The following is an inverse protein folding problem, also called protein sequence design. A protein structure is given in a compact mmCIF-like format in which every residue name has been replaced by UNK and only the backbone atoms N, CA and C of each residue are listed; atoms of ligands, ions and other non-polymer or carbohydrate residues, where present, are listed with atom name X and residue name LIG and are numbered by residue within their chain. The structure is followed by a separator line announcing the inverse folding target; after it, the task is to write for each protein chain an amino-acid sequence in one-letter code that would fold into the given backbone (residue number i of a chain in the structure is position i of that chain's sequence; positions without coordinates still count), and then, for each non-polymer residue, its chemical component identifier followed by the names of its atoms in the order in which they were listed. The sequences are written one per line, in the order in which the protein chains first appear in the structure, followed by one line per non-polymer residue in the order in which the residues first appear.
data_IF_373365322850
#
_entry.id   IF_373365322850
#
_cell.length_a   1.000
_cell.length_b   1.000
_cell.length_c   1.000
_cell.angle_alpha   90.00
_cell.angle_beta   90.00
_cell.angle_gamma   90.00
#
_symmetry.space_group_name_H-M   'P 1'
#
loop_
_entity.id
_entity.type
_entity.pdbx_description
1 polymer ?
#
# COMPACT_ATOMS: atom_id res chain seq x y z
N UNK A 1 16.39 -17.18 -9.78
CA UNK A 1 16.45 -16.05 -9.08
C UNK A 1 15.10 -15.43 -9.45
N UNK A 2 14.51 -14.78 -7.92
CA UNK A 2 12.90 -14.22 -7.67
C UNK A 2 13.36 -13.04 -8.50
N UNK A 3 12.04 -12.68 -9.22
CA UNK A 3 11.42 -11.23 -9.34
C UNK A 3 11.38 -10.33 -7.98
N UNK A 4 12.28 -8.79 -8.00
CA UNK A 4 12.44 -8.03 -7.29
C UNK A 4 11.29 -6.74 -7.85
N UNK A 5 10.30 -6.56 -7.52
CA UNK A 5 9.80 -5.38 -7.80
C UNK A 5 10.12 -4.38 -6.49
N UNK A 6 10.38 -3.13 -7.03
CA UNK A 6 9.98 -1.65 -5.85
C UNK A 6 9.07 -0.93 -6.73
N UNK A 7 8.48 -0.29 -5.91
CA UNK A 7 7.00 0.21 -5.48
C UNK A 7 6.82 1.06 -5.26
N UNK A 8 6.89 2.81 -5.15
CA UNK A 8 6.64 3.56 -3.96
C UNK A 8 5.72 4.57 -4.95
N UNK A 9 5.19 5.37 -3.89
CA UNK A 9 4.76 6.42 -4.41
C UNK A 9 5.46 7.75 -4.48
N UNK A 10 5.57 8.84 -5.28
CA UNK A 10 6.13 9.80 -5.78
C UNK A 10 5.56 11.25 -6.47
N UNK A 11 5.85 12.05 -5.71
CA UNK A 11 5.12 13.06 -6.76
C UNK A 11 5.52 14.03 -7.52
N UNK A 12 5.05 14.56 -8.46
CA UNK A 12 6.01 14.70 -9.82
C UNK A 12 7.60 15.49 -10.05
N UNK A 13 7.76 15.94 -9.13
CA UNK A 13 9.29 16.66 -8.51
C UNK A 13 9.67 15.74 -7.88
N UNK A 14 9.48 14.46 -7.81
CA UNK A 14 10.15 13.17 -6.58
C UNK A 14 10.63 13.03 -5.26
N UNK A 15 9.39 13.01 -5.00
CA UNK A 15 9.20 13.81 -3.34
C UNK A 15 8.98 12.40 -2.67
N UNK A 16 9.38 11.80 -2.06
CA UNK A 16 8.34 10.43 -1.31
C UNK A 16 8.14 10.73 -0.03
N UNK A 17 7.00 11.06 0.03
CA UNK A 17 5.90 11.27 1.40
C UNK A 17 4.69 10.80 1.80
N UNK A 18 4.46 10.02 3.07
CA UNK A 18 3.24 9.29 3.19
C UNK A 18 2.05 10.15 3.54
N UNK A 19 2.51 11.73 3.63
CA UNK A 19 1.49 12.46 3.90
C UNK A 19 0.67 13.63 2.42
N UNK A 20 1.92 13.36 1.61
CA UNK A 20 2.20 14.18 -0.02
C UNK A 20 1.09 13.40 -0.71
N UNK A 21 1.12 11.94 -0.49
CA UNK A 21 0.33 11.27 -1.59
C UNK A 21 -0.94 11.02 -1.48
N UNK A 22 -1.32 10.74 -2.90
CA UNK A 22 -3.00 10.78 -2.45
C UNK A 22 -3.21 9.17 -2.78
N UNK A 23 -4.39 8.59 -1.43
CA UNK A 23 -4.39 7.16 -1.83
C UNK A 23 -6.05 7.04 -1.74
N UNK A 24 -5.87 7.27 -3.17
CA UNK A 24 -8.02 7.35 -3.89
C UNK A 24 -7.75 5.52 -4.50
N UNK A 25 -8.94 5.63 -4.65
CA UNK A 25 -9.43 3.99 -5.29
C UNK A 25 -8.82 4.13 -6.29
N UNK A 26 -8.09 4.65 -7.27
CA UNK A 26 -7.05 4.19 -8.34
C UNK A 26 -6.02 3.38 -7.86
N UNK A 27 -5.58 4.08 -7.01
CA UNK A 27 -3.84 3.67 -6.43
C UNK A 27 -4.46 2.50 -5.43
N UNK A 28 -5.31 2.26 -4.38
CA UNK A 28 -5.58 1.16 -3.67
C UNK A 28 -5.43 -0.27 -4.70
N UNK A 29 -6.28 0.36 -5.80
CA UNK A 29 -6.90 -0.94 -6.89
C UNK A 29 -5.31 -1.18 -7.71
N UNK A 30 -4.48 -0.49 -7.92
CA UNK A 30 -3.06 -0.78 -8.75
C UNK A 30 -2.57 -1.65 -7.81
N UNK A 31 -2.08 -0.81 -6.06
CA UNK A 31 -1.31 -1.49 -5.53
C UNK A 31 -1.80 -3.26 -4.83
N UNK A 32 -3.12 -3.04 -4.87
CA UNK A 32 -3.35 -4.67 -4.46
C UNK A 32 -3.70 -5.52 -5.36
N UNK A 33 -3.54 -5.35 -6.55
CA UNK A 33 -3.32 -5.80 -8.23
C UNK A 33 -1.76 -6.50 -7.89
N UNK A 34 -0.82 -5.57 -7.64
CA UNK A 34 0.36 -5.60 -7.15
C UNK A 34 0.94 -6.93 -6.64
N UNK A 35 0.33 -6.04 -5.22
CA UNK A 35 0.35 -7.01 -3.52
C UNK A 35 -0.03 -8.64 -4.18
N UNK A 36 -0.94 -8.54 -4.60
CA UNK A 36 -1.48 -10.16 -5.21
C UNK A 36 -0.43 -11.21 -5.93
N UNK A 37 0.01 -10.31 -6.29
CA UNK A 37 1.32 -11.11 -7.82
C UNK A 37 2.51 -11.50 -6.83
N UNK A 38 2.61 -11.07 -5.65
CA UNK A 38 3.85 -11.71 -4.69
C UNK A 38 3.23 -12.12 -3.88
N UNK A 39 4.49 -13.74 -3.30
CA UNK A 39 4.69 -14.12 -1.79
C UNK A 39 5.08 -13.47 -0.81
N UNK A 40 6.12 -12.10 -0.94
CA UNK A 40 6.22 -11.68 -0.11
C UNK A 40 6.70 -10.12 -0.20
N UNK A 41 6.32 -9.24 0.95
CA UNK A 41 6.43 -7.96 1.06
C UNK A 41 7.74 -7.55 1.76
N UNK A 42 8.38 -6.48 1.55
CA UNK A 42 9.51 -5.92 2.49
C UNK A 42 9.13 -4.56 2.68
N UNK A 43 9.32 -4.34 4.10
CA UNK A 43 9.12 -2.83 4.37
C UNK A 43 10.21 -2.62 5.44
N UNK A 44 10.87 -0.97 5.14
CA UNK A 44 11.57 -0.42 6.52
C UNK A 44 10.81 -0.20 7.87
N UNK A 45 11.39 -0.07 8.87
CA UNK A 45 11.22 -0.17 10.24
C UNK A 45 9.54 0.85 10.15
N UNK A 46 9.73 2.27 9.86
CA UNK A 46 8.75 3.32 9.59
C UNK A 46 7.66 2.91 8.72
N UNK A 47 7.67 2.52 7.62
CA UNK A 47 6.62 1.93 7.09
C UNK A 47 6.31 0.16 7.09
N UNK A 48 6.25 -0.17 7.99
CA UNK A 48 6.07 -1.64 8.42
C UNK A 48 4.78 -0.84 9.65
N UNK A 49 5.38 0.19 10.57
CA UNK A 49 4.38 0.62 11.62
C UNK A 49 3.34 1.76 11.13
N UNK A 50 3.75 2.27 10.12
CA UNK A 50 2.66 2.67 9.20
C UNK A 50 1.31 1.86 8.13
N UNK A 51 1.95 0.71 8.27
CA UNK A 51 0.85 -0.37 7.69
C UNK A 51 0.08 -1.37 8.96
N UNK A 52 0.60 -1.30 10.11
CA UNK A 52 -0.50 -1.61 11.02
C UNK A 52 -1.75 -1.07 11.17
N UNK A 53 -1.79 0.03 10.10
CA UNK A 53 -3.57 0.07 10.48
C UNK A 53 -4.42 -0.88 9.93
N UNK A 54 -4.07 -1.48 8.56
CA UNK A 54 -4.80 -2.42 7.94
C UNK A 54 -4.95 -3.54 8.60
N UNK A 55 -4.60 -4.40 9.40
CA UNK A 55 -5.39 -5.34 10.72
C UNK A 55 -6.36 -4.75 11.42
N UNK A 56 -6.32 -3.42 11.43
CA UNK A 56 -7.61 -3.06 12.20
C UNK A 56 -8.82 -3.09 11.20
N UNK A 57 -8.89 -2.33 10.07
CA UNK A 57 -9.78 -2.56 9.26
C UNK A 57 -9.98 -4.34 8.51
N UNK A 58 -9.27 -5.11 8.82
CA UNK A 58 -9.96 -6.32 8.57
C UNK A 58 -10.66 -6.72 10.00
N UNK A 59 -10.61 -6.42 11.26
CA UNK A 59 -11.18 -6.44 11.63
C UNK A 59 -12.50 -5.43 12.20
N UNK A 60 -12.41 -4.41 11.15
CA UNK A 60 -13.52 -3.56 11.51
C UNK A 60 -13.40 -3.18 9.85
N UNK A 61 -14.39 -3.85 8.72
CA UNK A 61 -14.40 -3.36 7.95
C UNK A 61 -15.13 -1.41 7.55
N UNK A 62 -14.14 -0.70 7.06
CA UNK A 62 -14.64 0.69 6.65
C UNK A 62 -15.91 1.15 5.87
N UNK A 63 -16.47 -0.36 5.04
CA UNK A 63 -17.32 -0.14 4.20
C UNK A 63 -17.09 0.62 2.94
N UNK A 64 -15.83 0.90 2.63
CA UNK A 64 -15.39 1.40 0.95
C UNK A 64 -14.62 0.19 0.82
N UNK A 65 -14.84 -0.37 -0.35
CA UNK A 65 -14.46 -1.59 -1.06
C UNK A 65 -12.95 -1.06 -1.32
N UNK A 66 -12.68 -0.90 -2.04
CA UNK A 66 -11.10 -0.45 -2.06
C UNK A 66 -10.20 0.03 -1.14
N UNK A 67 -10.89 0.29 -0.23
CA UNK A 67 -9.97 0.42 1.48
C UNK A 67 -9.87 -1.06 2.25
N UNK A 68 -11.42 -1.90 1.94
CA UNK A 68 -11.36 -3.00 2.70
C UNK A 68 -10.98 -4.55 1.85
N UNK A 69 -10.71 -4.27 0.66
CA UNK A 69 -9.99 -4.97 -0.28
C UNK A 69 -8.56 -4.84 -0.38
N UNK A 70 -8.31 -4.06 0.31
CA UNK A 70 -6.45 -4.10 -0.07
C UNK A 70 -5.65 -5.01 0.57
#
# INVERSE_FOLDING_TARGET
MRKIIAAINMTLDGFCDHTAGIADEETHQHFSALLRSADTILFGRITYELMEYWPTVIENPTGNKAVDEF
#
